data_IF_561998251580
#
_entry.id   IF_561998251580
#
_cell.length_a   1.000
_cell.length_b   1.000
_cell.length_c   1.000
_cell.angle_alpha   90.00
_cell.angle_beta   90.00
_cell.angle_gamma   90.00
#
_symmetry.space_group_name_H-M   'P 1'
#
loop_
_entity.id
_entity.type
_entity.pdbx_description
1 polymer ?
#
# COMPACT_ATOMS: atom_id res chain seq x y z
N UNK A 1 20.05 34.03 28.62
CA UNK A 1 18.89 33.55 27.97
C UNK A 1 19.92 32.93 26.58
N UNK A 2 20.13 31.91 25.63
CA UNK A 2 20.35 31.65 24.93
C UNK A 2 19.63 30.64 24.15
N UNK A 3 18.57 30.77 23.27
CA UNK A 3 18.22 29.21 22.29
C UNK A 3 19.14 28.99 21.62
N UNK A 4 19.59 27.76 21.66
CA UNK A 4 20.09 27.21 20.81
C UNK A 4 19.49 26.36 20.37
N UNK A 5 18.95 26.29 19.27
CA UNK A 5 18.09 25.84 18.19
C UNK A 5 18.31 23.91 17.99
N UNK A 6 17.32 23.27 18.67
CA UNK A 6 17.57 21.69 18.71
C UNK A 6 17.55 21.58 17.10
N UNK A 7 18.86 20.61 16.62
CA UNK A 7 18.93 20.01 15.44
C UNK A 7 17.60 19.30 15.15
N UNK A 8 16.43 19.39 14.59
CA UNK A 8 15.11 18.87 14.56
C UNK A 8 16.11 17.84 13.53
N UNK A 9 16.05 16.29 13.99
CA UNK A 9 16.57 15.57 13.53
C UNK A 9 15.40 15.33 12.24
N UNK A 10 15.65 15.36 10.68
CA UNK A 10 14.81 14.78 9.86
C UNK A 10 15.09 13.26 9.95
N UNK A 11 14.28 12.35 10.50
CA UNK A 11 14.53 11.29 10.46
C UNK A 11 14.29 11.13 8.60
N UNK A 12 15.32 11.55 8.00
CA UNK A 12 15.64 10.96 6.37
C UNK A 12 15.48 9.22 6.61
N UNK A 13 15.81 8.85 7.43
CA UNK A 13 15.14 7.03 7.22
C UNK A 13 13.56 6.62 7.00
N UNK A 14 12.83 7.28 6.96
CA UNK A 14 11.32 7.53 6.57
C UNK A 14 10.93 7.64 5.29
N UNK A 15 12.05 7.53 3.64
CA UNK A 15 11.59 7.49 2.47
C UNK A 15 12.53 6.83 1.94
N UNK A 16 12.83 5.23 2.11
CA UNK A 16 13.57 4.55 1.31
C UNK A 16 12.00 3.96 0.60
N UNK A 17 11.41 3.91 -0.73
CA UNK A 17 10.69 3.60 -1.40
C UNK A 17 10.97 1.92 -1.30
N UNK A 18 9.33 1.25 -0.92
CA UNK A 18 9.62 0.18 -0.72
C UNK A 18 9.88 -0.86 -1.70
N UNK A 19 11.27 -1.99 -1.69
CA UNK A 19 11.42 -2.12 -2.74
C UNK A 19 10.68 -3.17 -3.89
N UNK A 20 10.33 -2.86 -4.81
CA UNK A 20 9.69 -3.19 -5.95
C UNK A 20 9.43 -4.78 -6.45
N UNK A 21 10.40 -5.37 -5.81
CA UNK A 21 10.28 -7.08 -5.63
C UNK A 21 10.36 -7.72 -4.43
N UNK A 22 9.91 -6.58 -3.18
CA UNK A 22 9.42 -7.02 -1.99
C UNK A 22 7.95 -7.99 -2.04
N UNK A 23 8.15 -9.41 -2.13
CA UNK A 23 6.46 -10.07 -1.61
C UNK A 23 5.39 -9.17 -1.16
N UNK A 24 4.48 -9.63 -1.51
CA UNK A 24 3.63 -9.20 -0.76
C UNK A 24 3.34 -8.99 0.79
N UNK A 25 2.95 -8.53 1.70
CA UNK A 25 2.90 -8.43 2.99
C UNK A 25 1.62 -9.24 3.65
N UNK A 26 1.64 -9.91 4.74
CA UNK A 26 0.58 -10.61 4.79
C UNK A 26 -0.33 -9.43 5.09
N UNK A 27 -0.24 -8.47 5.55
CA UNK A 27 -2.04 -8.00 5.69
C UNK A 27 -2.48 -7.00 4.58
N UNK A 28 -1.59 -6.82 3.31
CA UNK A 28 -1.83 -7.11 1.80
C UNK A 28 -2.43 -7.96 1.59
N UNK A 29 -1.86 -9.38 1.74
CA UNK A 29 -2.27 -10.45 1.15
C UNK A 29 -3.86 -10.61 2.04
N UNK A 30 -3.54 -10.80 3.23
CA UNK A 30 -5.40 -10.53 3.85
C UNK A 30 -6.19 -9.66 3.25
N UNK A 31 -6.08 -8.05 3.33
CA UNK A 31 -6.98 -7.39 2.34
C UNK A 31 -7.48 -7.40 1.05
N UNK A 32 -6.23 -7.98 -0.05
CA UNK A 32 -6.83 -8.15 -1.24
C UNK A 32 -7.43 -9.61 -1.26
N UNK A 33 -7.30 -10.45 -0.58
CA UNK A 33 -7.84 -11.65 -0.64
C UNK A 33 -9.49 -11.41 -0.64
N UNK A 34 -9.95 -10.52 0.75
CA UNK A 34 -10.98 -9.92 1.24
C UNK A 34 -11.77 -9.51 0.13
N UNK A 35 -11.12 -8.25 -0.80
CA UNK A 35 -11.51 -7.50 -2.00
C UNK A 35 -11.93 -8.58 -2.93
N UNK A 36 -10.97 -9.35 -3.17
CA UNK A 36 -11.12 -10.29 -4.62
C UNK A 36 -12.30 -11.33 -4.18
N UNK A 37 -12.39 -11.31 -2.78
CA UNK A 37 -13.83 -12.17 -2.38
C UNK A 37 -14.94 -11.28 -2.26
N UNK A 38 -15.15 -10.17 -2.46
CA UNK A 38 -16.28 -9.27 -2.46
C UNK A 38 -16.78 -8.91 -4.06
N UNK A 39 -15.35 -8.59 -5.12
CA UNK A 39 -15.71 -8.39 -6.38
C UNK A 39 -16.00 -9.74 -6.79
N UNK A 40 -15.73 -11.03 -6.30
CA UNK A 40 -15.97 -12.52 -7.22
C UNK A 40 -14.60 -12.63 -8.34
N UNK A 41 -13.46 -11.82 -7.96
CA UNK A 41 -12.06 -12.68 -8.73
C UNK A 41 -11.29 -13.50 -7.84
N UNK A 42 -10.14 -13.70 -8.46
CA UNK A 42 -9.25 -14.98 -8.19
C UNK A 42 -8.22 -13.69 -7.39
N UNK A 43 -7.80 -14.91 -6.36
CA UNK A 43 -6.59 -14.13 -5.60
C UNK A 43 -5.28 -14.41 -5.91
N UNK A 44 -4.73 -13.79 -5.87
CA UNK A 44 -3.24 -13.43 -7.02
C UNK A 44 -2.22 -13.87 -5.87
N UNK A 45 -1.61 -14.87 -5.23
CA UNK A 45 -0.68 -14.62 -4.60
C UNK A 45 0.66 -14.30 -4.25
N UNK A 46 0.69 -14.76 -5.34
CA UNK A 46 2.62 -14.12 -6.19
C UNK A 46 2.92 -12.81 -6.36
N UNK A 47 1.72 -11.93 -6.37
CA UNK A 47 2.36 -10.25 -6.75
C UNK A 47 3.15 -9.69 -5.31
N UNK A 48 3.54 -8.71 -6.28
CA UNK A 48 4.76 -8.15 -4.86
C UNK A 48 4.37 -7.54 -4.20
N UNK A 49 4.83 -6.33 -3.31
CA UNK A 49 4.06 -4.97 -2.55
C UNK A 49 3.66 -4.37 -3.14
N UNK A 50 4.10 -3.51 -4.29
CA UNK A 50 3.56 -2.97 -5.06
C UNK A 50 2.44 -3.17 -5.91
N UNK A 51 2.39 -4.35 -6.48
CA UNK A 51 1.51 -5.08 -7.48
C UNK A 51 0.06 -5.41 -6.53
N UNK A 52 0.52 -5.72 -5.33
CA UNK A 52 -0.69 -6.26 -4.45
C UNK A 52 -1.32 -4.68 -3.98
N UNK A 53 -0.50 -3.72 -3.39
CA UNK A 53 -1.52 -2.31 -3.49
C UNK A 53 -1.64 -1.94 -4.53
N UNK A 54 -1.31 -1.80 -5.80
CA UNK A 54 -2.16 -1.28 -6.67
C UNK A 54 -3.48 -2.16 -6.93
N UNK A 55 -3.01 -3.49 -6.72
CA UNK A 55 -4.98 -4.35 -7.11
C UNK A 55 -5.73 -4.14 -6.02
N UNK A 56 -5.17 -3.85 -4.73
CA UNK A 56 -6.00 -3.28 -3.98
C UNK A 56 -6.69 -2.40 -3.84
N UNK A 57 -5.87 -0.84 -4.11
CA UNK A 57 -6.29 -0.08 -4.34
C UNK A 57 -7.72 -0.08 -5.49
N UNK A 58 -7.74 -0.38 -6.65
CA UNK A 58 -8.58 -0.66 -7.36
C UNK A 58 -9.63 -1.63 -7.19
N UNK A 59 -9.17 -2.32 -6.28
CA UNK A 59 -10.86 -3.50 -6.18
C UNK A 59 -11.77 -2.20 -4.62
N UNK A 60 -10.60 -1.48 -3.93
CA UNK A 60 -11.02 -0.53 -3.08
C UNK A 60 -11.90 0.55 -3.05
N UNK A 61 -11.26 1.44 -4.35
CA UNK A 61 -12.32 2.09 -4.89
C UNK A 61 -13.55 2.06 -5.39
N UNK A 62 -14.63 2.53 -4.71
CA UNK A 62 -16.36 1.97 -5.17
C UNK A 62 -16.82 2.90 -6.28
N UNK A 63 -15.50 3.71 -6.70
CA UNK A 63 -15.54 4.85 -7.82
C UNK A 63 -15.31 3.90 -9.35
N UNK A 64 -15.05 2.70 -9.87
CA UNK A 64 -15.93 2.43 -11.06
C UNK A 64 -17.64 2.67 -11.22
N UNK A 65 -18.38 3.16 -9.81
CA UNK A 65 -19.61 3.56 -10.05
C UNK A 65 -19.62 4.68 -10.86
N UNK A 66 -19.96 4.94 -12.18
CA UNK A 66 -20.50 5.52 -13.44
C UNK A 66 -19.79 6.98 -13.63
N UNK A 67 -19.47 6.69 -14.85
CA UNK A 67 -19.07 8.24 -15.60
C UNK A 67 -20.68 8.56 -16.34
N UNK A 68 -20.68 9.65 -15.87
CA UNK A 68 -22.42 10.01 -16.46
C UNK A 68 -22.25 10.70 -17.30
#
# INVERSE_FOLDING_TARGET
MTFMTSPRRIDAAMDVPPDLRQPMTDDQARRLRELCRRAGTEFEPGLSLWQAERRIAALDDPAGSRPT
#
